data_IF_188551861791
#
_entry.id   IF_188551861791
#
_cell.length_a   1.000
_cell.length_b   1.000
_cell.length_c   1.000
_cell.angle_alpha   90.00
_cell.angle_beta   90.00
_cell.angle_gamma   90.00
#
_symmetry.space_group_name_H-M   'P 1'
#
loop_
_entity.id
_entity.type
_entity.pdbx_description
1 polymer ?
#
# COMPACT_ATOMS: atom_id res chain seq x y z
N UNK A 1 17.39 37.86 38.65
CA UNK A 1 16.08 38.07 38.01
C UNK A 1 16.48 37.13 37.09
N UNK A 2 15.67 35.54 37.17
CA UNK A 2 15.84 34.68 36.62
C UNK A 2 14.39 34.44 36.31
N UNK A 3 13.95 34.69 34.77
CA UNK A 3 13.00 34.56 34.16
C UNK A 3 12.54 33.62 34.15
N UNK A 4 11.57 33.05 34.43
CA UNK A 4 10.66 31.50 34.77
C UNK A 4 9.92 31.62 33.20
N UNK A 5 10.62 30.67 32.36
CA UNK A 5 9.75 30.03 31.07
C UNK A 5 8.75 29.38 31.30
N UNK A 6 7.55 30.00 31.37
CA UNK A 6 6.38 29.32 32.18
C UNK A 6 5.83 28.20 30.55
N UNK A 7 6.47 27.10 30.51
CA UNK A 7 6.64 25.87 29.64
C UNK A 7 4.96 25.91 29.03
N UNK A 8 4.12 25.91 28.16
CA UNK A 8 3.11 26.03 27.79
C UNK A 8 2.80 24.32 27.98
N UNK A 9 1.44 23.96 28.25
CA UNK A 9 1.33 22.75 28.14
C UNK A 9 1.20 22.16 26.88
N UNK A 10 2.10 21.26 26.45
CA UNK A 10 2.50 20.69 25.52
C UNK A 10 1.23 19.51 25.20
N UNK A 11 0.52 19.62 23.98
CA UNK A 11 -0.88 19.29 23.63
C UNK A 11 -0.59 18.24 23.23
N UNK A 12 -1.40 16.52 23.97
CA UNK A 12 -0.77 15.47 23.25
C UNK A 12 -0.13 15.34 21.54
N UNK A 13 0.53 15.09 21.35
CA UNK A 13 1.05 14.82 19.65
C UNK A 13 -0.31 13.40 19.81
N UNK A 14 -0.90 13.24 18.63
CA UNK A 14 -1.65 12.21 18.25
C UNK A 14 -1.16 11.11 17.49
N UNK A 15 -0.28 11.91 16.26
CA UNK A 15 0.31 10.69 15.48
C UNK A 15 2.12 10.65 15.88
N UNK A 16 2.75 10.30 15.26
CA UNK A 16 4.03 10.32 15.04
C UNK A 16 4.62 11.46 14.31
N UNK A 17 3.66 11.82 13.24
CA UNK A 17 3.92 13.23 12.37
C UNK A 17 3.34 14.66 13.39
N UNK A 18 2.72 14.50 14.65
CA UNK A 18 2.19 15.47 15.19
C UNK A 18 0.72 15.27 14.86
N UNK A 19 0.04 16.87 14.63
CA UNK A 19 -0.83 17.00 14.91
C UNK A 19 -2.24 17.07 13.63
N UNK A 20 -1.71 17.04 12.37
CA UNK A 20 -2.00 17.43 11.47
C UNK A 20 -3.12 16.11 10.79
N UNK A 21 -4.04 16.06 10.66
CA UNK A 21 -5.13 15.65 10.13
C UNK A 21 -4.07 14.39 9.13
N UNK A 22 -4.67 13.26 9.44
CA UNK A 22 -3.47 11.71 8.74
C UNK A 22 -3.66 11.96 6.96
N UNK A 23 -4.85 12.19 6.71
CA UNK A 23 -5.47 12.09 5.05
C UNK A 23 -4.37 13.69 4.43
N UNK A 24 -4.19 14.83 5.04
CA UNK A 24 -3.68 16.05 4.90
C UNK A 24 -2.03 15.43 5.00
N UNK A 25 -1.50 14.86 6.01
CA UNK A 25 0.00 14.30 5.84
C UNK A 25 0.25 13.28 4.77
N UNK A 26 -0.62 12.72 4.31
CA UNK A 26 0.09 11.97 3.26
C UNK A 26 -0.20 13.04 1.71
N UNK A 27 -1.22 13.80 1.84
CA UNK A 27 -1.17 14.36 0.57
C UNK A 27 -0.12 15.50 0.64
N UNK A 28 0.50 16.00 1.62
CA UNK A 28 1.87 16.53 1.89
C UNK A 28 3.15 16.03 1.05
N UNK A 29 3.01 14.46 1.71
CA UNK A 29 4.04 13.15 1.74
C UNK A 29 4.09 12.79 -0.23
N UNK A 30 2.77 13.24 -0.98
CA UNK A 30 2.50 13.15 -2.17
C UNK A 30 1.62 11.90 -2.61
N UNK A 31 1.34 11.21 -1.47
CA UNK A 31 0.38 9.71 -1.31
C UNK A 31 -0.84 10.03 -1.10
N UNK A 32 -1.21 9.23 -2.11
CA UNK A 32 -2.89 8.80 -1.91
C UNK A 32 -3.22 7.75 -0.73
N UNK A 33 -3.67 7.73 0.13
CA UNK A 33 -3.84 6.90 1.18
C UNK A 33 -5.47 6.82 1.11
N UNK A 34 -6.10 5.46 0.98
CA UNK A 34 -7.24 4.94 1.29
C UNK A 34 -7.53 3.66 1.80
N UNK A 35 -8.73 4.44 3.04
CA UNK A 35 -9.07 3.25 3.98
C UNK A 35 -10.42 1.94 3.26
N UNK A 36 -10.48 1.12 3.51
CA UNK A 36 -11.68 0.53 2.88
C UNK A 36 -11.96 -0.97 3.49
N UNK A 37 -13.34 -2.12 2.98
CA UNK A 37 -12.80 -2.70 3.51
C UNK A 37 -13.28 -4.14 2.17
N UNK A 38 -12.75 -5.50 2.64
CA UNK A 38 -12.78 -6.21 1.42
C UNK A 38 -13.89 -7.23 2.37
N UNK A 39 -14.94 -8.20 0.98
CA UNK A 39 -15.27 -9.24 1.29
C UNK A 39 -14.55 -10.35 0.92
N UNK A 40 -13.91 -11.11 2.62
CA UNK A 40 -13.23 -12.99 1.73
C UNK A 40 -14.60 -13.68 1.66
N UNK A 41 -13.87 -14.55 0.72
CA UNK A 41 -14.82 -15.44 0.38
C UNK A 41 -15.58 -16.17 1.32
N UNK A 42 -15.14 -16.34 2.22
CA UNK A 42 -16.12 -16.90 3.53
C UNK A 42 -16.72 -15.60 4.30
N UNK A 43 -17.06 -14.87 3.13
CA UNK A 43 -18.25 -13.70 3.88
C UNK A 43 -18.15 -12.76 4.87
N UNK A 44 -16.79 -12.76 5.32
CA UNK A 44 -15.87 -11.95 6.53
C UNK A 44 -15.36 -10.45 5.61
N UNK A 45 -16.05 -9.43 6.33
CA UNK A 45 -15.43 -8.25 6.01
C UNK A 45 -13.99 -7.62 6.77
N UNK A 46 -13.22 -7.61 6.10
CA UNK A 46 -11.58 -7.25 6.68
C UNK A 46 -11.63 -5.79 6.26
N UNK A 47 -10.46 -5.47 6.90
CA UNK A 47 -10.01 -3.91 6.99
C UNK A 47 -8.98 -3.65 5.67
N UNK A 48 -8.97 -2.62 5.07
CA UNK A 48 -8.16 -2.75 4.45
C UNK A 48 -7.29 -1.15 4.02
N UNK A 49 -6.17 -1.53 4.00
CA UNK A 49 -5.51 0.29 3.90
C UNK A 49 -4.42 0.19 2.55
N UNK A 50 -4.58 1.09 2.08
CA UNK A 50 -3.41 1.69 1.04
C UNK A 50 -2.48 2.79 0.81
N UNK A 51 -1.58 2.68 0.42
CA UNK A 51 -0.79 3.97 0.05
C UNK A 51 -0.09 3.81 -1.31
N UNK A 52 -0.56 4.19 -2.09
CA UNK A 52 -0.17 4.51 -3.82
C UNK A 52 0.43 5.93 -3.54
N UNK A 53 1.77 5.83 -4.87
CA UNK A 53 2.74 7.16 -4.69
C UNK A 53 1.57 7.99 -5.19
N UNK A 54 1.33 9.15 -5.37
CA UNK A 54 0.27 10.13 -6.26
C UNK A 54 1.27 10.60 -7.87
N UNK A 55 2.63 9.64 -8.08
CA UNK A 55 3.11 10.28 -9.11
C UNK A 55 2.08 10.29 -10.62
N UNK A 56 2.67 10.69 -11.68
CA UNK A 56 2.10 10.10 -13.00
C UNK A 56 2.67 8.95 -13.40
N UNK A 57 4.36 8.52 -13.15
CA UNK A 57 4.71 7.38 -13.22
C UNK A 57 3.83 6.34 -12.50
N UNK A 58 4.09 4.77 -13.23
CA UNK A 58 3.96 3.68 -12.47
C UNK A 58 4.51 3.18 -11.18
N UNK A 59 4.45 2.69 -10.29
CA UNK A 59 4.62 2.43 -8.78
C UNK A 59 5.99 1.03 -9.39
N UNK A 60 7.18 1.32 -8.76
CA UNK A 60 7.95 0.53 -9.26
C UNK A 60 7.69 -1.07 -8.93
N UNK A 61 6.74 -1.36 -7.92
CA UNK A 61 6.19 -2.35 -7.32
C UNK A 61 5.20 -1.95 -6.30
N UNK A 62 4.77 -3.34 -6.14
CA UNK A 62 3.71 -3.10 -5.00
C UNK A 62 4.20 -4.06 -4.01
N UNK A 63 3.84 -3.79 -2.93
CA UNK A 63 4.45 -4.39 -1.21
C UNK A 63 3.15 -4.47 -0.70
N UNK A 64 3.18 -6.04 -0.03
CA UNK A 64 1.88 -6.53 0.75
C UNK A 64 2.23 -6.46 2.15
N UNK A 65 1.88 -5.94 3.19
CA UNK A 65 2.18 -5.82 3.90
C UNK A 65 1.03 -6.74 5.41
N UNK A 66 1.38 -7.61 6.10
CA UNK A 66 0.69 -8.28 7.06
C UNK A 66 1.08 -8.26 8.38
N UNK A 67 0.49 -7.65 9.35
CA UNK A 67 0.51 -7.74 10.52
C UNK A 67 0.77 -8.89 11.26
N UNK A 68 1.45 -9.18 12.31
CA UNK A 68 1.99 -9.93 13.45
C UNK A 68 0.58 -10.58 15.00
N UNK A 69 0.88 -11.30 14.76
CA UNK A 69 -0.38 -11.85 16.12
C UNK A 69 -0.94 -10.84 17.23
N UNK A 70 -2.06 -10.33 17.21
CA UNK A 70 -1.90 -9.40 18.28
C UNK A 70 -1.77 -8.09 17.92
N UNK A 71 -1.46 -7.81 16.94
CA UNK A 71 -1.43 -6.47 16.60
C UNK A 71 -2.20 -6.34 15.37
N UNK A 72 -2.18 -5.21 14.89
CA UNK A 72 -3.26 -4.33 13.53
C UNK A 72 -2.58 -3.14 12.66
N UNK A 73 -3.23 -3.39 11.47
CA UNK A 73 -2.23 -2.67 10.40
C UNK A 73 -1.76 -0.72 11.04
N UNK A 74 -3.11 0.01 11.93
CA UNK A 74 -3.04 0.71 12.17
C UNK A 74 -1.58 1.60 13.22
N UNK A 75 -1.61 0.36 14.25
CA UNK A 75 -0.24 0.50 14.81
C UNK A 75 1.39 0.07 14.27
N UNK A 76 0.76 -1.12 14.02
CA UNK A 76 2.45 -1.77 13.24
C UNK A 76 2.76 -1.00 12.38
N UNK A 77 1.62 -0.39 10.98
CA UNK A 77 2.81 0.07 10.01
C UNK A 77 2.14 2.07 9.77
N UNK A 78 2.88 2.45 10.75
CA UNK A 78 2.58 3.69 11.01
C UNK A 78 3.44 4.46 9.80
N UNK A 79 4.83 4.54 9.98
CA UNK A 79 5.83 5.10 9.34
C UNK A 79 6.44 4.58 7.85
N UNK A 80 6.01 2.86 7.90
CA UNK A 80 6.81 1.94 6.71
C UNK A 80 5.93 2.48 5.66
N UNK A 81 5.03 2.45 5.42
CA UNK A 81 4.05 2.60 4.10
C UNK A 81 4.40 3.72 3.43
N UNK A 82 4.74 4.67 4.25
CA UNK A 82 4.76 6.12 4.08
C UNK A 82 5.94 6.41 3.28
N UNK A 83 7.19 5.69 3.57
CA UNK A 83 8.28 6.10 3.37
C UNK A 83 8.31 4.99 2.11
N UNK A 84 8.08 4.06 1.93
CA UNK A 84 7.72 2.92 0.69
C UNK A 84 7.01 3.29 -0.30
N UNK A 85 5.78 3.95 -0.29
CA UNK A 85 4.77 5.24 -1.12
C UNK A 85 5.99 6.61 -1.98
N UNK A 86 6.33 6.69 -0.87
CA UNK A 86 7.56 8.52 -1.24
C UNK A 86 8.54 7.83 -2.27
N UNK A 87 8.88 6.34 -2.37
CA UNK A 87 10.19 6.30 -2.87
C UNK A 87 9.59 4.98 -4.11
N UNK A 88 8.12 5.21 -4.79
CA UNK A 88 7.78 5.28 -5.44
C UNK A 88 7.01 3.39 -5.63
N UNK A 89 6.67 2.77 -4.68
CA UNK A 89 6.21 1.34 -3.68
C UNK A 89 4.52 1.93 -3.98
N UNK A 90 3.60 0.90 -4.64
CA UNK A 90 2.39 0.93 -4.18
C UNK A 90 1.97 0.17 -2.45
N UNK A 91 2.27 0.69 -1.74
CA UNK A 91 1.90 -0.95 -0.59
C UNK A 91 0.85 -0.29 0.13
N UNK A 92 0.32 -1.79 0.28
CA UNK A 92 -1.41 -2.41 0.86
C UNK A 92 -1.26 -2.96 1.99
N UNK A 93 -1.96 -3.07 3.02
CA UNK A 93 -2.32 -4.02 4.44
C UNK A 93 -3.54 -4.26 4.05
N UNK A 94 -4.15 -5.06 4.57
CA UNK A 94 -5.24 -5.83 5.73
C UNK A 94 -4.49 -6.35 7.21
N UNK A 95 -6.19 -6.07 7.78
CA UNK A 95 -6.15 -6.31 8.93
C UNK A 95 -7.10 -7.81 8.90
N UNK A 96 -5.70 -8.89 9.37
CA UNK A 96 -6.12 -10.63 9.79
C UNK A 96 -7.82 -10.52 10.43
N UNK A 97 -8.35 -12.07 10.02
CA UNK A 97 -9.26 -12.28 10.68
C UNK A 97 -9.53 -12.04 12.41
N UNK A 98 -10.21 -11.68 13.35
CA UNK A 98 -10.16 -11.18 14.42
C UNK A 98 -9.60 -10.29 14.85
N UNK A 99 -8.68 -9.22 13.95
CA UNK A 99 -7.76 -8.30 14.63
C UNK A 99 -8.00 -7.18 13.92
N UNK A 100 -8.09 -5.99 14.77
CA UNK A 100 -8.37 -4.14 14.17
C UNK A 100 -9.69 -4.08 14.35
N UNK A 101 -10.18 -3.86 12.81
CA UNK A 101 -10.91 -3.77 12.39
C UNK A 101 -12.23 -4.52 11.50
N UNK A 102 -11.04 -5.46 11.60
CA UNK A 102 -11.45 -7.08 10.64
C UNK A 102 -12.18 -7.89 11.62
N UNK A 103 -13.56 -8.78 10.65
CA UNK A 103 -14.56 -9.35 11.33
C UNK A 103 -13.73 -10.95 11.57
N UNK A 104 -14.38 -11.26 12.19
CA UNK A 104 -14.27 -13.02 12.45
C UNK A 104 -13.73 -13.20 13.76
N UNK A 105 -13.05 -14.75 13.73
CA UNK A 105 -12.43 -15.26 15.21
C UNK A 105 -10.99 -15.17 14.98
N UNK A 106 -10.04 -14.92 15.64
CA UNK A 106 -8.66 -14.62 15.67
C UNK A 106 -8.67 -16.50 15.77
N UNK A 107 -7.72 -17.51 15.06
CA UNK A 107 -7.54 -18.45 14.21
C UNK A 107 -5.96 -18.61 14.08
N UNK A 108 -5.21 -19.59 13.77
CA UNK A 108 -4.42 -20.00 12.96
C UNK A 108 -4.58 -20.30 11.23
N UNK A 109 -5.80 -20.84 11.24
CA UNK A 109 -6.07 -20.98 9.99
C UNK A 109 -6.64 -19.84 8.96
N UNK A 110 -7.23 -18.90 10.15
CA UNK A 110 -7.32 -18.00 9.36
C UNK A 110 -6.59 -16.39 8.67
N UNK A 111 -5.20 -16.85 9.84
CA UNK A 111 -4.31 -16.04 9.33
C UNK A 111 -3.88 -16.36 8.13
N UNK A 112 -3.50 -17.69 8.01
CA UNK A 112 -3.02 -18.41 6.55
C UNK A 112 -4.01 -17.85 5.69
N UNK A 113 -4.87 -18.11 5.82
CA UNK A 113 -5.99 -17.92 4.51
C UNK A 113 -5.96 -16.56 4.04
N UNK A 114 -5.98 -15.63 4.98
CA UNK A 114 -6.44 -13.97 4.89
C UNK A 114 -4.59 -13.73 4.11
N UNK A 115 -3.67 -14.04 5.12
CA UNK A 115 -2.14 -14.03 3.99
C UNK A 115 -2.04 -14.30 2.45
N UNK A 116 -2.96 -15.56 2.10
CA UNK A 116 -3.17 -15.94 0.77
C UNK A 116 -3.90 -14.76 0.08
N UNK A 117 -4.88 -14.82 0.53
CA UNK A 117 -6.09 -13.61 0.22
C UNK A 117 -5.54 -12.51 -0.69
N UNK A 118 -4.79 -11.97 0.87
CA UNK A 118 -4.19 -10.49 0.09
C UNK A 118 -3.50 -10.74 -0.95
N UNK A 119 -2.96 -11.25 -1.44
CA UNK A 119 -2.44 -11.19 -2.67
C UNK A 119 -3.54 -11.38 -4.35
N UNK A 120 -4.05 -11.85 -3.98
CA UNK A 120 -5.40 -12.20 -4.81
C UNK A 120 -6.42 -11.17 -4.78
N UNK A 121 -6.30 -10.25 -3.90
CA UNK A 121 -7.48 -9.39 -3.71
C UNK A 121 -7.13 -8.13 -4.61
N UNK A 122 -5.76 -7.54 -4.12
CA UNK A 122 -4.99 -6.33 -4.60
C UNK A 122 -4.91 -6.25 -6.07
N UNK A 123 -4.13 -7.55 -7.01
CA UNK A 123 -3.73 -8.18 -8.14
C UNK A 123 -4.62 -7.51 -9.23
N UNK A 124 -6.11 -7.84 -8.59
CA UNK A 124 -7.15 -7.61 -10.00
C UNK A 124 -7.90 -5.83 -9.74
N UNK A 125 -7.98 -5.71 -8.70
CA UNK A 125 -8.37 -4.26 -8.57
C UNK A 125 -6.66 -3.07 -9.11
N UNK A 126 -5.71 -3.70 -9.04
CA UNK A 126 -4.59 -2.92 -9.66
C UNK A 126 -4.19 -3.26 -11.71
N UNK A 127 -4.70 -4.65 -11.56
CA UNK A 127 -5.02 -4.50 -13.19
C UNK A 127 -5.93 -4.06 -13.97
N UNK A 128 -6.90 -3.39 -13.00
CA UNK A 128 -8.49 -2.94 -13.38
C UNK A 128 -7.69 -1.51 -14.13
N UNK A 129 -6.53 -0.57 -13.42
CA UNK A 129 -6.55 0.68 -13.61
C UNK A 129 -5.54 0.83 -14.70
N UNK A 130 -4.95 0.00 -15.60
CA UNK A 130 -4.03 -0.24 -16.55
C UNK A 130 -5.47 -0.62 -18.02
N UNK A 131 -5.74 0.62 -18.27
CA UNK A 131 -6.43 0.84 -18.98
C UNK A 131 -5.78 1.61 -20.34
N UNK A 132 -4.15 1.20 -20.62
CA UNK A 132 -3.75 1.83 -21.61
C UNK A 132 -4.52 1.76 -23.29
N UNK A 133 -4.71 2.73 -23.80
CA UNK A 133 -5.82 2.76 -25.04
C UNK A 133 -5.03 1.86 -25.98
N UNK A 134 -5.72 0.87 -26.56
CA UNK A 134 -5.18 0.03 -27.45
C UNK A 134 -4.74 0.98 -28.85
N UNK A 135 -3.45 0.95 -28.77
CA UNK A 135 -2.33 1.54 -29.93
C UNK A 135 -3.12 0.89 -31.29
N UNK A 136 -3.67 0.82 -31.91
CA UNK A 136 -4.14 0.10 -33.00
C UNK A 136 -3.25 0.79 -34.34
N UNK A 137 -1.56 0.17 -34.54
CA UNK A 137 -1.23 0.48 -36.28
C UNK A 137 -0.63 -0.99 -36.56
N UNK A 138 -0.76 -1.28 -37.57
CA UNK A 138 0.01 -2.47 -38.15
C UNK A 138 1.34 -2.11 -38.67
N UNK A 139 2.24 -2.68 -38.01
CA UNK A 139 3.79 -2.02 -38.70
C UNK A 139 4.23 -3.87 -39.43
N UNK A 140 4.86 -3.30 -40.63
CA UNK A 140 4.86 -4.36 -41.34
C UNK A 140 6.31 -5.21 -40.74
N UNK A 141 6.33 -6.42 -41.00
CA UNK A 141 7.21 -7.59 -40.98
C UNK A 141 8.55 -7.04 -41.63
N UNK A 142 9.68 -7.42 -40.58
CA UNK A 142 11.34 -7.17 -40.96
C UNK A 142 11.63 -8.18 -41.54
N UNK A 143 11.82 -8.20 -43.13
CA UNK A 143 12.95 -9.20 -43.50
C UNK A 143 14.44 -9.99 -43.03
N UNK A 144 14.47 -11.02 -43.17
CA UNK A 144 15.80 -11.58 -42.87
C UNK A 144 17.31 -10.68 -42.91
N UNK A 145 17.62 -10.56 -41.45
CA UNK A 145 18.90 -10.43 -41.11
C UNK A 145 19.86 -11.54 -41.73
N UNK A 146 20.63 -11.71 -42.96
CA UNK A 146 21.98 -12.50 -43.09
C UNK A 146 23.07 -12.65 -42.38
N UNK A 147 23.79 -13.18 -41.43
CA UNK A 147 24.54 -13.39 -40.43
C UNK A 147 26.01 -12.55 -41.01
N UNK A 148 27.02 -12.24 -39.87
CA UNK A 148 27.85 -11.73 -39.98
C UNK A 148 29.01 -12.82 -39.70
N UNK A 149 30.13 -12.83 -40.69
CA UNK A 149 30.62 -14.14 -40.27
C UNK A 149 32.58 -13.27 -39.64
N UNK A 150 32.81 -14.19 -38.42
CA UNK A 150 33.51 -14.08 -37.90
C UNK A 150 34.72 -14.58 -37.91
N UNK A 151 36.20 -14.55 -38.41
CA UNK A 151 37.14 -15.53 -38.29
C UNK A 151 37.97 -14.89 -38.00
N UNK A 152 39.07 -15.61 -37.43
CA UNK A 152 40.41 -15.03 -36.96
C UNK A 152 41.43 -16.33 -37.46
#
# INVERSE_FOLDING_TARGET
MEENQTKSPQQPLLHYWGNTPEQEYYNLQGIKSTKSFFTSPRGLKLFTRSWVPSTPTPPHGVIFMIHGYGNDISWTFQATPIHLAKNGFACFALDLEGHGQSQGKMTIESQMMDATTSMGANNITTSSRTNAPPTMAPAKKPEKFSGIDFKR
#
